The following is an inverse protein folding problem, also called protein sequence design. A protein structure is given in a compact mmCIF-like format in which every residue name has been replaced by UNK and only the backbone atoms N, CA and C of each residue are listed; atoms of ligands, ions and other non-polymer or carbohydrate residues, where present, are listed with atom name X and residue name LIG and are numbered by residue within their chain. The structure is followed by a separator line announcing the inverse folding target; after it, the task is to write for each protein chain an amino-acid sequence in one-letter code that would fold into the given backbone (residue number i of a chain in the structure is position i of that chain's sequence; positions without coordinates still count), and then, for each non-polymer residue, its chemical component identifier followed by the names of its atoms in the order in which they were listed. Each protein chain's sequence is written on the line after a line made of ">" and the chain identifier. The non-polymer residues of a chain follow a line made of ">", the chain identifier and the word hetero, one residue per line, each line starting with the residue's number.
data_IF_847805754491
#
_entry.id   IF_847805754491
#
_cell.length_a   1.000
_cell.length_b   1.000
_cell.length_c   1.000
_cell.angle_alpha   90.00
_cell.angle_beta   90.00
_cell.angle_gamma   90.00
#
_symmetry.space_group_name_H-M   'P 1'
#
loop_
_entity.id
_entity.type
_entity.pdbx_description
1 polymer ?
#
# COMPACT_ATOMS: atom_id res chain seq x y z
N UNK A 1 23.48 -33.34 -5.17
CA UNK A 1 24.31 -32.64 -3.98
C UNK A 1 23.69 -32.05 -2.95
N UNK A 2 23.86 -32.07 -1.81
CA UNK A 2 23.37 -31.46 -0.58
C UNK A 2 24.64 -30.47 -0.26
N UNK A 3 24.51 -29.83 0.82
CA UNK A 3 25.62 -28.96 1.23
C UNK A 3 25.85 -29.55 3.25
N UNK A 4 26.68 -28.99 3.29
CA UNK A 4 27.38 -29.34 4.83
C UNK A 4 27.77 -27.95 5.51
N UNK A 5 27.51 -28.00 7.31
CA UNK A 5 27.78 -27.09 7.94
C UNK A 5 29.62 -26.62 7.71
N UNK A 6 29.55 -25.11 7.37
CA UNK A 6 30.39 -24.85 7.10
C UNK A 6 31.08 -24.52 5.66
N UNK A 7 30.16 -24.89 4.80
CA UNK A 7 29.92 -25.18 2.85
C UNK A 7 29.97 -23.60 2.57
N UNK A 8 30.36 -22.92 2.03
CA UNK A 8 30.07 -21.85 1.37
C UNK A 8 29.00 -21.45 0.24
N UNK A 9 28.12 -20.11 0.65
CA UNK A 9 26.86 -20.60 0.14
C UNK A 9 27.08 -18.78 -0.11
N UNK A 10 26.20 -18.44 -1.54
CA UNK A 10 26.01 -17.02 -1.92
C UNK A 10 24.79 -17.37 -2.41
N UNK A 11 23.74 -15.85 -2.56
CA UNK A 11 22.96 -15.77 -3.35
C UNK A 11 22.63 -14.05 -3.70
N UNK A 12 22.52 -14.04 -4.94
CA UNK A 12 22.17 -13.20 -6.41
C UNK A 12 20.91 -12.88 -6.46
N UNK A 13 20.06 -11.50 -6.33
CA UNK A 13 19.06 -11.01 -6.37
C UNK A 13 18.98 -9.68 -6.33
N UNK A 14 17.36 -8.93 -6.74
CA UNK A 14 17.23 -7.80 -6.98
C UNK A 14 16.44 -7.53 -6.51
N UNK A 15 16.73 -6.80 -4.95
CA UNK A 15 15.76 -6.58 -3.45
C UNK A 15 15.11 -5.61 -4.39
N UNK A 16 13.64 -5.16 -4.11
CA UNK A 16 12.93 -3.99 -4.32
C UNK A 16 13.33 -3.02 -3.08
N UNK A 17 12.97 -2.39 -1.78
CA UNK A 17 12.81 -1.75 -1.65
C UNK A 17 13.74 -1.68 -0.43
N UNK A 18 14.44 -0.76 0.65
CA UNK A 18 14.39 -0.77 2.13
C UNK A 18 14.47 0.60 2.28
N UNK A 19 14.10 0.98 3.22
CA UNK A 19 14.45 2.43 4.03
C UNK A 19 15.35 2.58 5.31
N UNK A 20 16.58 2.26 4.94
CA UNK A 20 17.49 2.10 6.05
C UNK A 20 17.72 3.88 6.20
N UNK A 21 17.66 4.78 5.53
CA UNK A 21 18.06 5.97 5.55
C UNK A 21 16.93 6.97 6.51
N UNK A 22 15.65 6.21 6.17
CA UNK A 22 14.27 7.20 6.75
C UNK A 22 14.17 7.35 8.03
N UNK A 23 14.02 8.86 8.29
CA UNK A 23 13.81 9.64 9.82
C UNK A 23 12.85 8.76 10.49
N UNK A 24 13.02 8.83 11.88
CA UNK A 24 11.67 8.69 13.31
C UNK A 24 10.71 9.24 12.67
N UNK A 25 10.32 10.58 12.27
CA UNK A 25 9.21 10.37 11.55
C UNK A 25 8.92 9.94 10.22
N UNK A 26 9.14 9.83 9.36
CA UNK A 26 9.29 8.72 8.60
C UNK A 26 8.95 7.40 8.58
N UNK A 27 9.89 6.62 9.80
CA UNK A 27 9.12 5.55 10.02
C UNK A 27 7.51 5.27 10.78
N UNK A 28 7.87 6.20 11.80
CA UNK A 28 6.25 6.60 12.38
C UNK A 28 5.13 6.80 11.26
N UNK A 29 5.43 7.68 10.23
CA UNK A 29 4.26 7.87 9.06
C UNK A 29 3.95 6.48 8.62
N UNK A 30 5.20 6.04 8.46
CA UNK A 30 4.95 4.41 7.68
C UNK A 30 4.37 3.29 8.43
N UNK A 31 4.52 3.15 9.77
CA UNK A 31 3.84 2.58 10.89
C UNK A 31 2.72 2.99 10.95
N UNK A 32 1.96 4.31 11.04
CA UNK A 32 1.06 4.51 11.62
C UNK A 32 -0.29 5.10 10.83
N UNK A 33 0.17 5.75 9.37
CA UNK A 33 -0.75 6.24 8.11
C UNK A 33 -0.16 5.45 7.20
N UNK A 34 0.70 4.11 6.99
CA UNK A 34 0.36 3.49 5.74
C UNK A 34 0.16 2.05 6.22
N UNK A 35 1.26 1.25 7.01
CA UNK A 35 0.98 -0.06 7.37
C UNK A 35 -0.09 -0.55 8.36
N UNK A 36 -0.70 0.69 9.05
CA UNK A 36 -1.79 -0.02 10.03
C UNK A 36 -3.26 0.81 8.60
N UNK A 37 -3.44 1.46 8.52
CA UNK A 37 -4.66 1.42 7.41
C UNK A 37 -4.55 0.08 6.66
N UNK A 38 -3.49 -0.23 6.16
CA UNK A 38 -3.26 -1.18 5.31
C UNK A 38 -3.59 -2.51 5.51
N UNK A 39 -2.93 -2.91 6.73
CA UNK A 39 -3.36 -4.13 7.45
C UNK A 39 -5.00 -4.38 7.65
N UNK A 40 -5.81 -3.09 7.98
CA UNK A 40 -6.72 -2.80 8.71
C UNK A 40 -7.63 -3.22 7.10
N UNK A 41 -7.47 -2.36 6.19
CA UNK A 41 -8.21 -2.68 5.30
C UNK A 41 -8.26 -4.19 4.39
N UNK A 42 -6.82 -4.55 4.29
CA UNK A 42 -7.22 -5.94 3.67
C UNK A 42 -7.35 -6.70 4.28
N UNK A 43 -7.26 -6.60 6.00
CA UNK A 43 -7.90 -8.05 6.93
C UNK A 43 -9.37 -7.71 6.49
N UNK A 44 -10.32 -6.96 6.77
CA UNK A 44 -11.40 -6.86 6.55
C UNK A 44 -11.71 -7.57 5.07
N UNK A 45 -11.13 -6.94 3.80
CA UNK A 45 -11.43 -7.64 2.87
C UNK A 45 -11.13 -9.20 2.86
N UNK A 46 -9.98 -9.04 3.15
CA UNK A 46 -9.62 -10.76 3.24
C UNK A 46 -10.55 -11.72 3.63
N UNK A 47 -11.20 -11.82 4.95
CA UNK A 47 -12.03 -12.41 5.32
C UNK A 47 -13.39 -12.46 4.79
N UNK A 48 -13.65 -11.44 3.83
CA UNK A 48 -15.52 -11.89 2.65
C UNK A 48 -14.44 -12.52 1.54
N UNK A 49 -13.19 -12.07 1.16
CA UNK A 49 -12.76 -13.36 0.46
C UNK A 49 -12.50 -14.96 0.45
N UNK A 50 -12.32 -14.98 1.68
CA UNK A 50 -11.99 -16.21 2.16
C UNK A 50 -13.17 -16.88 2.57
N UNK A 51 -14.27 -16.15 2.88
CA UNK A 51 -15.78 -16.62 2.94
C UNK A 51 -16.05 -17.62 1.61
N UNK A 52 -16.02 -16.48 0.35
CA UNK A 52 -16.63 -16.85 -1.17
C UNK A 52 -15.84 -18.21 -1.65
N UNK A 53 -13.87 -18.34 -1.01
CA UNK A 53 -13.26 -18.92 -1.43
C UNK A 53 -13.49 -20.34 -0.51
N UNK A 54 -14.07 -20.27 0.46
CA UNK A 54 -14.30 -21.79 1.26
C UNK A 54 -15.35 -22.44 0.62
N UNK A 55 -16.55 -21.48 0.02
CA UNK A 55 -17.76 -21.79 -0.27
C UNK A 55 -18.05 -22.48 -1.92
N UNK A 56 -17.20 -21.84 -2.60
CA UNK A 56 -16.81 -22.37 -3.84
C UNK A 56 -15.87 -22.71 -4.27
N UNK A 57 -15.25 -23.59 -5.11
CA UNK A 57 -13.90 -23.76 -5.62
C UNK A 57 -13.55 -23.34 -6.79
N UNK A 58 -14.59 -22.88 -7.46
CA UNK A 58 -14.32 -22.13 -8.50
C UNK A 58 -14.41 -20.68 -8.66
N UNK A 59 -14.43 -19.91 -7.38
CA UNK A 59 -14.79 -18.71 -6.89
C UNK A 59 -12.95 -18.83 -6.43
N UNK A 60 -12.67 -19.98 -5.57
CA UNK A 60 -11.14 -19.93 -4.79
C UNK A 60 -10.23 -20.12 -6.57
N UNK A 61 -10.29 -20.76 -7.15
CA UNK A 61 -9.37 -20.60 -8.76
C UNK A 61 -9.41 -18.98 -9.19
N UNK A 62 -10.33 -17.91 -8.98
CA UNK A 62 -10.19 -17.13 -10.17
C UNK A 62 -9.42 -16.34 -8.83
N UNK A 63 -9.55 -16.57 -7.30
CA UNK A 63 -9.23 -15.51 -6.88
C UNK A 63 -7.78 -15.67 -5.85
N UNK A 64 -7.51 -17.03 -6.00
CA UNK A 64 -5.66 -17.43 -5.08
C UNK A 64 -4.92 -16.82 -5.18
N UNK A 65 -4.43 -16.47 -6.74
CA UNK A 65 -3.37 -15.19 -7.08
C UNK A 65 -3.85 -13.80 -6.55
N UNK A 66 -4.99 -13.54 -6.16
CA UNK A 66 -5.43 -12.04 -5.71
C UNK A 66 -5.00 -11.92 -4.01
N UNK A 67 -5.42 -13.27 -3.80
CA UNK A 67 -5.21 -13.28 -2.73
C UNK A 67 -4.51 -13.60 -1.80
N UNK A 68 -3.44 -14.64 -2.56
CA UNK A 68 -1.84 -14.59 -2.00
C UNK A 68 -1.44 -13.33 -1.76
N UNK A 69 -1.58 -12.50 -3.34
CA UNK A 69 -0.89 -10.99 -3.24
C UNK A 69 -1.45 -10.11 -1.88
N UNK A 70 -2.17 -10.38 -1.88
CA UNK A 70 -3.13 -8.98 -0.68
C UNK A 70 -2.86 -9.33 0.56
N UNK A 71 -2.32 -11.18 0.61
CA UNK A 71 -2.30 -11.71 2.00
C UNK A 71 -0.78 -11.05 2.03
N UNK A 72 0.38 -11.04 1.15
CA UNK A 72 1.52 -11.23 1.28
C UNK A 72 1.81 -9.76 1.69
N UNK A 73 1.21 -8.71 1.18
CA UNK A 73 1.23 -6.83 1.82
C UNK A 73 0.77 -7.15 2.85
N UNK A 74 -0.57 -8.15 3.43
CA UNK A 74 -1.40 -7.26 4.91
C UNK A 74 -0.03 -8.32 5.75
N UNK A 75 0.41 -9.59 5.88
CA UNK A 75 1.17 -9.95 6.50
C UNK A 75 2.46 -9.09 6.92
N UNK A 76 3.11 -8.24 5.32
CA UNK A 76 4.45 -7.66 5.59
C UNK A 76 4.14 -6.24 6.56
N UNK A 77 2.88 -5.48 6.12
CA UNK A 77 2.36 -4.47 7.04
C UNK A 77 2.41 -4.66 8.32
N UNK A 78 2.30 -5.86 8.83
CA UNK A 78 1.70 -6.42 10.51
C UNK A 78 3.05 -6.56 11.04
N UNK A 79 3.91 -7.44 10.04
CA UNK A 79 5.17 -8.28 10.62
C UNK A 79 6.07 -6.60 10.66
N UNK A 80 5.64 -5.75 10.00
CA UNK A 80 7.01 -4.68 9.87
C UNK A 80 6.84 -4.07 11.15
N UNK A 81 5.01 -3.41 11.03
CA UNK A 81 4.84 -2.90 12.42
C UNK A 81 5.22 -3.61 13.78
N UNK A 82 4.99 -5.00 13.61
CA UNK A 82 5.51 -5.64 15.20
C UNK A 82 7.00 -5.73 15.10
N UNK A 83 8.03 -5.54 14.35
CA UNK A 83 9.29 -5.18 14.75
C UNK A 83 9.74 -4.16 14.93
N UNK A 84 9.17 -2.78 14.30
CA UNK A 84 9.33 -1.49 14.64
C UNK A 84 8.79 -1.58 16.29
N UNK A 85 7.93 -1.43 16.37
CA UNK A 85 7.40 -1.72 17.86
C UNK A 85 8.36 -2.26 18.86
N UNK A 86 8.72 -3.77 18.74
CA UNK A 86 9.09 -4.73 19.14
C UNK A 86 11.16 -4.83 19.78
N UNK A 87 11.61 -3.89 18.56
CA UNK A 87 12.76 -3.44 18.84
C UNK A 87 12.82 -2.06 19.48
N UNK A 88 11.91 -1.20 18.86
CA UNK A 88 12.10 0.24 19.48
C UNK A 88 12.61 1.08 18.70
N UNK A 89 12.49 0.88 17.06
CA UNK A 89 13.07 0.85 16.10
C UNK A 89 13.13 3.15 15.92
N UNK A 90 11.76 3.69 16.26
CA UNK A 90 11.49 4.67 16.42
C UNK A 90 12.27 5.20 17.32
N UNK A 91 12.14 4.98 18.59
CA UNK A 91 13.15 5.18 19.69
C UNK A 91 14.64 4.74 19.23
N UNK A 92 15.25 4.47 18.87
CA UNK A 92 16.76 4.28 18.28
C UNK A 92 16.81 5.45 17.42
N UNK A 93 16.25 5.50 15.87
CA UNK A 93 15.84 6.71 15.21
C UNK A 93 16.05 7.97 16.47
N UNK A 94 15.05 8.22 16.87
CA UNK A 94 15.67 9.89 17.98
C UNK A 94 16.98 10.07 18.63
N UNK A 95 17.27 8.67 19.01
CA UNK A 95 17.91 8.89 20.03
C UNK A 95 19.59 9.15 18.72
N UNK A 96 19.77 8.47 17.63
CA UNK A 96 20.67 8.77 16.60
C UNK A 96 20.41 10.07 16.18
N UNK A 97 18.99 10.39 15.86
CA UNK A 97 18.88 11.69 15.49
C UNK A 97 19.30 13.08 15.92
N UNK A 98 19.48 12.60 17.60
CA UNK A 98 19.86 13.51 18.55
C UNK A 98 21.49 13.76 18.80
N UNK A 99 22.00 12.74 18.39
CA UNK A 99 23.54 12.97 18.13
C UNK A 99 23.79 13.44 17.28
N UNK A 100 22.81 12.72 15.80
CA UNK A 100 23.46 13.97 14.65
C UNK A 100 23.17 15.50 14.47
N UNK A 101 22.06 15.98 15.32
CA UNK A 101 21.89 17.47 15.83
C UNK A 101 23.04 17.68 16.75
N UNK A 102 23.72 16.99 17.47
CA UNK A 102 24.66 17.73 18.45
C UNK A 102 26.21 17.82 17.82
N UNK A 103 26.19 16.65 16.37
CA UNK A 103 27.44 17.32 15.63
C UNK A 103 26.76 17.84 14.78
N UNK A 104 25.92 18.32 14.03
CA UNK A 104 25.66 19.45 13.23
C UNK A 104 26.05 20.41 13.76
N UNK A 105 25.96 21.36 15.18
CA UNK A 105 25.64 22.18 16.00
C UNK A 105 27.78 22.45 16.35
N UNK A 106 28.17 21.22 16.66
CA UNK A 106 29.86 21.11 16.94
C UNK A 106 30.65 21.51 15.29
N UNK A 107 30.18 21.29 14.45
CA UNK A 107 30.52 21.03 12.98
C UNK A 107 30.88 22.55 12.55
N UNK A 108 31.72 23.51 12.39
CA UNK A 108 32.30 24.31 11.56
C UNK A 108 31.20 24.37 10.38
N UNK A 109 30.13 25.41 10.19
CA UNK A 109 29.61 25.54 9.04
C UNK A 109 30.17 25.53 7.67
N UNK A 110 30.50 24.36 7.21
CA UNK A 110 31.04 24.05 5.84
C UNK A 110 29.29 24.07 5.29
N UNK A 111 29.27 24.99 3.94
CA UNK A 111 28.19 24.90 3.12
C UNK A 111 28.07 23.98 2.09
N UNK A 112 27.63 22.75 3.41
CA UNK A 112 27.60 21.38 2.38
C UNK A 112 26.23 20.56 2.48
N UNK A 113 25.55 19.56 2.26
CA UNK A 113 24.42 19.11 2.18
C UNK A 113 24.43 18.40 4.01
N UNK A 114 25.66 18.30 4.40
CA UNK A 114 25.23 17.74 5.79
C UNK A 114 24.66 18.32 6.92
N UNK A 115 24.64 19.86 6.44
CA UNK A 115 25.06 20.42 7.63
C UNK A 115 23.49 21.29 7.39
N UNK A 116 22.62 21.09 6.39
CA UNK A 116 21.05 21.74 5.97
C UNK A 116 20.03 20.65 6.23
N UNK A 117 20.37 19.86 7.34
CA UNK A 117 18.95 19.19 7.93
C UNK A 117 18.79 20.23 8.69
N UNK A 118 16.63 20.56 8.78
CA UNK A 118 16.45 21.16 9.84
C UNK A 118 14.97 19.91 10.42
N UNK A 119 15.70 19.56 11.09
CA UNK A 119 14.70 18.65 12.02
C UNK A 119 13.39 19.02 12.09
N UNK A 120 13.14 20.12 13.30
CA UNK A 120 12.39 20.54 13.63
C UNK A 120 11.06 21.10 12.35
N UNK A 121 11.75 21.15 11.01
CA UNK A 121 11.17 21.60 9.79
C UNK A 121 10.22 20.15 9.22
N UNK A 122 11.64 19.05 9.39
CA UNK A 122 10.78 17.90 8.80
C UNK A 122 9.47 17.18 10.09
N UNK A 123 9.92 17.01 11.10
CA UNK A 123 9.01 16.79 11.94
C UNK A 123 7.74 17.36 11.48
N UNK A 124 7.27 18.80 11.66
CA UNK A 124 6.09 19.42 11.08
C UNK A 124 5.64 19.04 9.44
N UNK A 125 6.33 19.13 8.69
CA UNK A 125 6.34 18.66 7.28
C UNK A 125 5.53 16.99 7.65
N UNK A 126 6.24 16.00 8.36
CA UNK A 126 5.62 14.89 8.38
C UNK A 126 4.19 15.15 9.07
N UNK A 127 4.16 15.58 10.08
CA UNK A 127 3.14 15.68 11.14
C UNK A 127 1.77 16.12 10.37
N UNK A 128 2.33 17.56 9.11
CA UNK A 128 0.91 18.28 8.02
C UNK A 128 0.72 16.90 7.56
N UNK A 129 1.67 16.00 6.47
CA UNK A 129 1.26 15.13 5.92
C UNK A 129 0.64 13.48 6.02
N UNK A 130 0.64 13.59 7.75
CA UNK A 130 -0.06 12.00 8.26
C UNK A 130 -1.66 12.21 7.91
N UNK A 131 -2.65 12.85 8.48
CA UNK A 131 -4.21 12.47 7.92
C UNK A 131 -3.84 12.58 6.35
N UNK A 132 -3.32 12.98 5.44
CA UNK A 132 -3.62 12.92 3.86
C UNK A 132 -3.07 11.28 3.41
N UNK A 133 -1.78 10.98 4.04
CA UNK A 133 -1.40 9.52 4.08
C UNK A 133 -2.13 8.40 4.31
N UNK A 134 -2.43 8.49 5.69
CA UNK A 134 -3.55 7.94 6.04
C UNK A 134 -4.83 7.73 5.57
N UNK A 135 -5.11 8.87 4.95
CA UNK A 135 -6.67 9.02 4.39
C UNK A 135 -6.54 7.97 2.97
N UNK A 136 -4.91 8.72 2.17
CA UNK A 136 -4.75 7.77 0.76
C UNK A 136 -4.37 7.01 1.02
N UNK A 137 -3.97 5.74 2.06
CA UNK A 137 -3.72 4.67 1.84
C UNK A 137 -5.15 3.91 2.15
N UNK A 138 -5.57 4.38 2.70
CA UNK A 138 -7.34 3.72 2.43
C UNK A 138 -8.37 3.66 1.92
N UNK A 139 -8.09 5.29 0.88
CA UNK A 139 -8.35 5.29 -0.51
C UNK A 139 -7.69 4.15 -1.34
N UNK A 140 -6.57 3.97 -1.67
CA UNK A 140 -5.60 3.35 -2.50
C UNK A 140 -6.07 1.37 -2.19
N UNK A 141 -6.22 1.36 -1.35
CA UNK A 141 -6.23 -0.17 -1.01
C UNK A 141 -7.93 -0.49 -0.83
N UNK A 142 -8.66 0.23 -0.76
CA UNK A 142 -10.37 0.29 -0.89
C UNK A 142 -10.93 -0.02 -2.38
N UNK A 143 -10.35 1.38 -3.60
CA UNK A 143 -10.81 1.78 -4.44
C UNK A 143 -10.01 1.80 -5.71
N UNK A 144 -8.59 1.58 -5.76
CA UNK A 144 -7.58 1.14 -6.66
C UNK A 144 -7.48 -0.83 -7.08
N UNK A 145 -6.67 -0.51 -7.83
CA UNK A 145 -6.70 -2.18 -8.35
C UNK A 145 -5.52 -2.98 -7.13
N UNK A 146 -5.75 -2.36 -5.89
CA UNK A 146 -5.59 -2.60 -4.55
C UNK A 146 -6.80 -3.45 -3.99
N UNK A 147 -7.22 -2.81 -4.15
CA UNK A 147 -8.87 -3.81 -3.67
C UNK A 147 -9.32 -5.10 -4.03
N UNK A 148 -9.11 -5.64 -4.84
CA UNK A 148 -9.32 -6.54 -5.98
C UNK A 148 -10.59 -6.67 -6.29
N UNK A 149 -11.32 -5.47 -6.31
CA UNK A 149 -12.53 -4.97 -6.69
C UNK A 149 -12.98 -4.73 -8.08
N UNK A 150 -13.25 -5.62 -9.28
CA UNK A 150 -13.42 -5.29 -10.85
C UNK A 150 -13.79 -4.47 -10.91
N UNK A 151 -15.41 -4.08 -10.42
CA UNK A 151 -16.07 -2.62 -10.37
C UNK A 151 -15.35 -1.29 -10.10
N UNK A 152 -15.02 -1.28 -9.14
CA UNK A 152 -14.20 0.22 -8.44
C UNK A 152 -12.77 -0.22 -9.90
N UNK A 153 -12.43 -0.51 -10.02
CA UNK A 153 -11.05 -0.81 -10.84
C UNK A 153 -11.26 -0.50 -12.30
N UNK A 154 -12.46 -1.10 -12.86
CA UNK A 154 -12.87 -0.22 -14.22
C UNK A 154 -13.35 0.86 -14.39
N UNK A 155 -13.97 1.15 -13.39
CA UNK A 155 -14.44 2.61 -12.94
C UNK A 155 -13.47 4.16 -12.54
N UNK A 156 -12.50 3.48 -11.66
CA UNK A 156 -11.55 4.26 -11.38
C UNK A 156 -10.27 4.47 -12.92
N UNK A 157 -10.52 3.57 -13.27
CA UNK A 157 -9.20 3.27 -14.64
C UNK A 157 -10.06 4.32 -15.90
N UNK A 158 -11.31 3.89 -16.12
CA UNK A 158 -12.54 4.38 -16.78
C UNK A 158 -12.02 5.89 -17.53
N UNK A 159 -12.00 6.11 -15.97
CA UNK A 159 -12.03 8.10 -15.98
C UNK A 159 -10.50 8.47 -16.28
N UNK A 160 -9.50 7.74 -15.44
CA UNK A 160 -7.77 8.45 -15.82
C UNK A 160 -7.80 7.97 -17.29
N UNK A 161 -7.98 7.04 -17.97
CA UNK A 161 -7.50 6.73 -19.53
C UNK A 161 -8.83 7.84 -20.40
N UNK A 162 -9.43 8.43 -20.26
CA UNK A 162 -9.98 9.47 -20.52
C UNK A 162 -9.11 10.86 -20.31
N UNK A 163 -8.42 11.56 -19.49
CA UNK A 163 -7.78 12.26 -18.77
C UNK A 163 -6.56 12.42 -19.95
N UNK A 164 -6.14 11.10 -20.05
CA UNK A 164 -4.65 10.63 -21.23
C UNK A 164 -4.38 11.32 -22.11
N UNK A 165 -5.55 10.53 -23.02
CA UNK A 165 -5.84 10.85 -24.21
C UNK A 165 -6.26 11.80 -25.26
N UNK A 166 -5.67 12.83 -25.42
CA UNK A 166 -5.57 13.60 -26.43
C UNK A 166 -6.40 14.78 -26.77
N UNK A 167 -6.27 15.51 -27.75
CA UNK A 167 -6.93 17.02 -27.37
C UNK A 167 -8.49 16.50 -27.46
N UNK A 168 -9.41 17.77 -27.19
CA UNK A 168 -10.90 18.13 -27.09
C UNK A 168 -11.45 17.28 -28.11
N UNK A 169 -10.98 17.42 -29.17
CA UNK A 169 -11.50 16.88 -30.48
C UNK A 169 -11.51 15.66 -30.51
N UNK A 170 -10.48 14.81 -30.12
CA UNK A 170 -10.03 13.65 -30.03
C UNK A 170 -11.16 12.73 -28.91
N UNK A 171 -11.23 13.69 -27.44
CA UNK A 171 -12.34 12.87 -26.59
C UNK A 171 -13.56 13.28 -27.18
N UNK A 172 -14.07 13.88 -28.01
CA UNK A 172 -15.36 13.62 -28.17
C UNK A 172 -16.10 12.40 -28.80
N UNK A 173 -14.65 11.68 -29.75
CA UNK A 173 -15.12 10.56 -29.83
C UNK A 173 -14.44 9.49 -29.62
N UNK A 174 -14.54 9.12 -28.26
CA UNK A 174 -13.81 8.34 -27.54
C UNK A 174 -15.16 7.09 -27.50
N UNK A 175 -14.84 6.20 -27.30
CA UNK A 175 -15.81 5.13 -27.09
C UNK A 175 -15.07 3.98 -26.17
N UNK A 176 -15.46 3.41 -25.34
CA UNK A 176 -15.45 2.21 -24.29
C UNK A 176 -16.08 1.08 -25.01
N UNK A 177 -15.84 -0.29 -25.21
CA UNK A 177 -16.24 -1.39 -25.25
C UNK A 177 -15.95 -2.02 -24.08
N UNK A 178 -16.57 -2.61 -23.20
CA UNK A 178 -16.08 -3.63 -22.26
C UNK A 178 -16.37 -4.94 -22.34
N UNK A 179 -15.13 -5.59 -22.22
CA UNK A 179 -14.24 -6.59 -22.47
C UNK A 179 -14.65 -8.01 -21.19
N UNK A 180 -15.26 -9.40 -22.17
CA UNK A 180 -15.73 -10.47 -20.96
C UNK A 180 -14.54 -10.53 -20.11
N UNK A 181 -13.87 -10.44 -19.49
CA UNK A 181 -13.09 -11.18 -18.53
C UNK A 181 -14.15 -11.85 -17.20
N UNK A 182 -14.71 -12.29 -17.22
CA UNK A 182 -15.77 -13.00 -15.77
C UNK A 182 -15.35 -14.14 -15.72
N UNK A 183 -14.15 -14.64 -16.33
CA UNK A 183 -13.64 -15.81 -15.93
C UNK A 183 -12.76 -15.38 -14.73
N UNK A 184 -12.33 -14.39 -14.67
CA UNK A 184 -11.00 -13.63 -13.79
C UNK A 184 -11.93 -13.44 -12.53
N UNK A 185 -13.23 -12.65 -12.32
CA UNK A 185 -14.13 -12.37 -11.04
C UNK A 185 -15.18 -12.98 -11.09
N UNK A 186 -15.85 -13.13 -10.00
CA UNK A 186 -17.57 -13.43 -9.15
C UNK A 186 -18.20 -11.98 -8.51
N UNK A 187 -19.23 -11.96 -9.37
CA UNK A 187 -20.39 -11.19 -8.68
C UNK A 187 -20.03 -10.78 -7.61
N UNK A 188 -20.47 -11.91 -6.98
CA UNK A 188 -21.27 -11.57 -5.40
C UNK A 188 -20.37 -11.53 -4.51
N UNK A 189 -19.02 -12.32 -5.00
CA UNK A 189 -17.55 -12.08 -4.06
C UNK A 189 -17.41 -10.25 -4.21
N UNK A 190 -17.20 -9.70 -5.31
CA UNK A 190 -16.91 -8.16 -5.78
C UNK A 190 -18.39 -7.69 -5.13
N UNK A 191 -19.47 -7.66 -5.44
CA UNK A 191 -20.08 -6.99 -4.61
C UNK A 191 -19.93 -6.65 -3.20
N UNK A 192 -19.90 -8.29 -2.34
CA UNK A 192 -19.70 -8.44 -0.83
C UNK A 192 -18.28 -7.31 -0.38
N UNK A 193 -17.15 -7.43 -1.38
CA UNK A 193 -15.99 -6.89 -1.03
C UNK A 193 -16.37 -5.17 -0.97
N UNK A 194 -16.70 -4.61 -2.12
CA UNK A 194 -17.33 -3.20 -2.40
C UNK A 194 -18.16 -2.88 -1.38
N UNK A 195 -18.81 -3.44 -0.66
CA UNK A 195 -19.98 -3.18 -0.01
C UNK A 195 -19.46 -2.85 1.31
N UNK A 196 -18.27 -3.93 1.70
CA UNK A 196 -17.46 -4.00 3.00
C UNK A 196 -16.62 -2.85 3.14
N UNK A 197 -15.58 -2.47 1.73
CA UNK A 197 -14.66 -1.49 1.68
C UNK A 197 -15.56 -0.14 2.11
N UNK A 198 -16.14 -0.30 1.01
CA UNK A 198 -17.29 1.62 1.04
C UNK A 198 -17.73 1.80 2.48
N UNK A 199 -18.13 0.84 3.49
CA UNK A 199 -18.56 0.75 4.86
C UNK A 199 -16.93 1.40 5.46
N UNK A 200 -16.42 -0.11 5.86
CA UNK A 200 -14.67 0.38 6.17
C UNK A 200 -14.20 1.75 5.80
N UNK A 201 -14.25 2.17 4.75
CA UNK A 201 -13.36 3.51 4.01
C UNK A 201 -14.21 5.31 4.61
N UNK A 202 -15.62 5.19 4.90
CA UNK A 202 -16.32 5.36 5.52
C UNK A 202 -16.21 5.72 7.14
N UNK A 203 -15.79 4.51 7.65
CA UNK A 203 -15.56 4.14 9.16
C UNK A 203 -13.97 5.10 9.74
N UNK A 204 -13.12 5.03 8.78
CA UNK A 204 -12.16 5.34 9.20
C UNK A 204 -11.35 6.25 8.19
N UNK A 205 -11.43 7.02 7.82
CA UNK A 205 -11.13 8.42 6.62
C UNK A 205 -12.63 9.81 6.55
N UNK A 206 -11.54 10.58 7.18
CA UNK A 206 -12.07 11.86 7.90
C UNK A 206 -13.24 12.53 6.32
N UNK A 207 -14.62 13.10 6.73
CA UNK A 207 -15.63 13.58 5.98
C UNK A 207 -14.95 14.36 4.33
N UNK A 208 -13.80 15.33 4.65
CA UNK A 208 -13.30 16.01 3.76
C UNK A 208 -12.69 15.00 2.63
N UNK A 209 -12.30 13.75 2.73
CA UNK A 209 -11.76 12.98 2.14
C UNK A 209 -13.15 11.84 1.45
N UNK A 210 -14.35 11.80 1.58
CA UNK A 210 -15.42 10.99 1.21
C UNK A 210 -15.66 11.16 -0.50
N UNK A 211 -15.51 10.71 -1.24
CA UNK A 211 -16.20 10.95 -2.34
C UNK A 211 -17.81 11.27 -2.13
N UNK A 212 -17.89 11.86 -3.56
CA UNK A 212 -19.47 12.57 -3.29
C UNK A 212 -21.03 11.50 -3.56
N UNK A 213 -20.24 10.32 -3.68
CA UNK A 213 -21.54 9.21 -3.82
C UNK A 213 -21.96 8.73 -2.20
N UNK A 214 -20.85 8.79 -1.24
CA UNK A 214 -21.83 8.64 0.09
C UNK A 214 -23.01 9.78 0.42
N UNK A 215 -23.04 10.71 0.02
CA UNK A 215 -23.92 11.32 -0.20
C UNK A 215 -25.67 10.81 -0.95
N UNK A 216 -25.12 9.84 -1.83
CA UNK A 216 -25.73 9.67 -2.77
C UNK A 216 -26.27 8.47 -1.69
N UNK A 217 -25.46 7.49 -1.37
CA UNK A 217 -25.73 5.80 -0.57
C UNK A 217 -27.19 6.49 0.67
N UNK A 218 -26.58 8.00 1.09
CA UNK A 218 -27.45 7.91 2.45
C UNK A 218 -28.72 8.41 2.44
N UNK A 219 -29.14 9.51 0.98
CA UNK A 219 -30.21 10.26 0.64
C UNK A 219 -30.87 9.08 -0.30
N UNK A 220 -30.54 8.40 -1.08
CA UNK A 220 -31.13 7.06 -2.10
C UNK A 220 -31.46 5.61 -1.28
N UNK A 221 -30.45 5.32 -0.84
CA UNK A 221 -30.37 4.05 -0.20
C UNK A 221 -29.97 3.67 1.21
N UNK A 222 -30.62 4.73 1.67
CA UNK A 222 -30.48 4.94 3.45
C UNK A 222 -29.16 4.54 4.16
N UNK A 223 -28.57 4.67 3.91
CA UNK A 223 -27.01 4.14 4.34
C UNK A 223 -26.48 2.66 4.00
N UNK A 224 -27.48 1.87 2.97
CA UNK A 224 -27.13 0.57 3.09
C UNK A 224 -26.25 0.72 1.48
N UNK A 225 -25.35 0.18 1.87
CA UNK A 225 -24.17 -0.19 1.41
C UNK A 225 -24.64 -1.59 0.23
N UNK A 226 -24.75 -2.30 0.68
CA UNK A 226 -25.15 -3.67 -0.16
C UNK A 226 -26.05 -3.21 -1.36
N UNK A 227 -27.21 -2.28 -1.02
CA UNK A 227 -28.07 -1.66 -2.08
C UNK A 227 -27.79 -0.71 -3.13
N UNK A 228 -26.93 -0.07 -2.54
CA UNK A 228 -25.88 0.94 -3.31
C UNK A 228 -24.96 -0.01 -4.52
N UNK A 229 -24.45 -1.15 -3.80
CA UNK A 229 -23.51 -2.01 -4.36
C UNK A 229 -24.13 -2.45 -5.78
N UNK A 230 -25.32 -3.11 -5.11
CA UNK A 230 -25.97 -3.60 -5.93
C UNK A 230 -27.02 -3.26 -7.32
N UNK A 231 -27.50 -2.01 -6.98
CA UNK A 231 -27.69 -1.05 -8.21
C UNK A 231 -26.36 -0.55 -9.20
N UNK A 232 -25.37 -0.28 -8.50
CA UNK A 232 -23.95 0.13 -9.43
C UNK A 232 -23.74 -1.30 -10.31
N UNK A 233 -24.26 -2.33 -10.31
CA UNK A 233 -24.02 -3.25 -11.22
C UNK A 233 -25.05 -4.04 -11.89
N UNK A 234 -26.36 -3.39 -11.69
CA UNK A 234 -27.15 -4.00 -12.06
C UNK A 234 -27.81 -2.57 -13.37
N UNK A 235 -27.64 -1.09 -13.00
CA UNK A 235 -27.43 -0.13 -13.85
C UNK A 235 -26.55 0.10 -14.44
N UNK A 236 -25.22 0.03 -14.42
CA UNK A 236 -24.55 0.17 -15.14
C UNK A 236 -23.87 -0.53 -16.35
N UNK A 237 -23.11 -0.16 -16.80
CA UNK A 237 -22.79 -0.49 -18.33
C UNK A 237 -21.12 -0.97 -18.64
N UNK A 238 -20.18 -0.77 -17.36
CA UNK A 238 -18.80 -0.92 -16.80
C UNK A 238 -18.86 -2.14 -16.77
N UNK A 239 -19.83 -3.47 -16.14
CA UNK A 239 -20.00 -4.71 -16.16
C UNK A 239 -20.53 -5.36 -17.17
N UNK A 240 -20.89 -4.90 -18.07
CA UNK A 240 -21.66 -5.51 -18.92
C UNK A 240 -20.84 -6.10 -20.76
N UNK A 241 -20.84 -6.95 -20.58
CA UNK A 241 -19.80 -7.59 -22.05
C UNK A 241 -20.47 -6.96 -23.19
N UNK A 242 -19.32 -6.16 -23.82
CA UNK A 242 -19.98 -5.59 -25.39
C UNK A 242 -20.69 -4.69 -25.39
N UNK A 243 -20.57 -4.02 -23.96
CA UNK A 243 -21.62 -2.62 -23.56
C UNK A 243 -20.51 -1.67 -24.03
N UNK A 244 -21.59 -0.73 -24.71
CA UNK A 244 -20.90 0.22 -25.49
C UNK A 244 -21.06 1.98 -25.14
N UNK A 245 -20.04 2.48 -24.38
CA UNK A 245 -20.21 3.49 -23.52
C UNK A 245 -19.35 4.79 -24.25
N UNK A 246 -20.21 5.90 -24.33
CA UNK A 246 -19.96 7.04 -25.49
C UNK A 246 -19.57 8.10 -24.67
N UNK A 247 -18.28 8.65 -24.51
CA UNK A 247 -18.04 9.72 -23.63
C UNK A 247 -18.50 11.13 -24.03
N UNK A 248 -18.46 11.07 -25.19
CA UNK A 248 -19.29 12.73 -25.99
C UNK A 248 -20.45 12.46 -26.09
N UNK A 249 -21.08 11.26 -25.66
CA UNK A 249 -22.53 11.33 -26.07
C UNK A 249 -23.02 12.48 -24.24
N UNK A 250 -24.10 13.35 -24.76
CA UNK A 250 -24.82 13.66 -23.95
C UNK A 250 -25.60 12.79 -22.87
N UNK A 251 -24.91 12.96 -21.52
CA UNK A 251 -25.76 12.04 -20.50
C UNK A 251 -24.91 10.65 -20.06
N UNK A 252 -23.73 10.72 -20.77
CA UNK A 252 -22.77 9.12 -19.87
C UNK A 252 -22.35 9.95 -18.76
N UNK A 253 -22.68 10.47 -18.35
CA UNK A 253 -22.23 10.96 -17.06
C UNK A 253 -23.73 10.30 -16.30
N UNK A 254 -24.81 9.79 -16.16
CA UNK A 254 -25.85 8.85 -15.70
C UNK A 254 -25.53 8.01 -15.33
N UNK A 255 -24.57 7.39 -16.06
CA UNK A 255 -24.10 5.90 -15.90
C UNK A 255 -23.42 5.87 -14.55
N UNK A 256 -24.50 5.13 -13.55
CA UNK A 256 -23.81 5.26 -12.06
C UNK A 256 -22.16 4.44 -12.11
N UNK A 257 -21.97 3.50 -12.53
CA UNK A 257 -20.59 3.29 -12.55
C UNK A 257 -20.04 4.34 -12.95
N UNK A 258 -19.57 5.11 -14.35
CA UNK A 258 -19.13 6.46 -14.39
C UNK A 258 -19.15 7.38 -13.51
N UNK A 259 -19.87 7.95 -13.28
CA UNK A 259 -20.17 8.83 -11.61
C UNK A 259 -19.72 8.39 -10.66
N UNK A 260 -19.43 6.98 -10.36
CA UNK A 260 -18.59 6.33 -9.14
C UNK A 260 -17.07 6.47 -9.62
N UNK A 261 -16.88 6.50 -10.65
CA UNK A 261 -15.32 6.25 -11.05
C UNK A 261 -14.90 7.89 -11.23
N UNK A 262 -16.00 8.93 -11.49
CA UNK A 262 -15.66 10.28 -11.45
C UNK A 262 -15.34 10.98 -10.18
N UNK A 263 -16.28 10.49 -9.42
CA UNK A 263 -16.28 11.04 -7.77
C UNK A 263 -15.26 10.49 -7.43
N UNK A 264 -14.69 9.09 -7.44
CA UNK A 264 -13.28 8.32 -7.14
C UNK A 264 -12.22 9.53 -7.53
N UNK A 265 -12.17 9.79 -8.78
CA UNK A 265 -10.76 10.60 -9.03
C UNK A 265 -10.68 11.90 -9.24
N UNK A 266 -12.13 12.74 -8.71
CA UNK A 266 -12.46 13.97 -8.16
C UNK A 266 -11.21 13.95 -6.61
N UNK A 267 -11.75 12.96 -5.86
CA UNK A 267 -10.84 12.46 -4.76
C UNK A 267 -9.45 12.36 -4.79
N UNK A 268 -9.24 11.53 -5.82
CA UNK A 268 -7.58 11.00 -6.14
C UNK A 268 -6.95 12.58 -6.67
N UNK A 269 -7.42 13.35 -7.41
CA UNK A 269 -6.92 14.57 -7.60
C UNK A 269 -6.57 15.57 -7.05
N UNK A 270 -7.91 15.70 -5.22
CA UNK A 270 -7.18 16.29 -4.54
C UNK A 270 -6.03 15.44 -3.73
N UNK A 271 -6.24 14.41 -3.03
CA UNK A 271 -4.82 13.89 -2.97
C UNK A 271 -3.54 13.68 -3.08
N UNK A 272 -3.65 14.16 -4.69
CA UNK A 272 -2.44 14.43 -5.34
C UNK A 272 -1.85 15.79 -5.84
N UNK A 273 -2.55 16.61 -5.00
CA UNK A 273 -2.48 17.92 -4.77
C UNK A 273 -2.17 18.24 -3.33
N UNK A 274 -2.69 17.86 -2.21
CA UNK A 274 -2.26 17.47 -1.35
C UNK A 274 -1.35 16.41 -0.35
N UNK A 275 -1.13 15.50 -1.28
CA UNK A 275 0.27 14.82 -1.14
C UNK A 275 1.14 15.61 -1.77
N UNK A 276 1.66 16.15 -2.73
CA UNK A 276 1.99 16.68 -3.42
C UNK A 276 2.91 17.95 -2.45
N UNK A 277 2.15 19.03 -1.83
CA UNK A 277 2.18 20.14 -1.22
C UNK A 277 3.89 20.11 -0.30
N UNK A 278 3.66 19.11 0.41
CA UNK A 278 4.65 18.48 1.05
C UNK A 278 6.11 17.72 0.54
N UNK A 279 5.53 16.79 -0.79
CA UNK A 279 6.37 15.68 -1.31
C UNK A 279 8.13 16.04 -1.28
N UNK A 280 8.21 17.03 -2.17
CA UNK A 280 9.38 17.75 -2.17
C UNK A 280 10.26 17.98 -1.30
N UNK A 281 9.79 18.78 -0.31
CA UNK A 281 10.21 19.24 1.03
C UNK A 281 10.75 18.36 1.89
N UNK A 282 9.93 16.93 2.35
CA UNK A 282 10.14 15.61 2.67
C UNK A 282 11.51 15.34 2.02
N UNK A 283 11.53 14.87 0.95
CA UNK A 283 12.57 14.56 0.03
C UNK A 283 13.70 14.84 -0.23
N UNK A 284 13.99 16.39 0.34
CA UNK A 284 14.83 17.20 0.21
C UNK A 284 15.53 17.35 1.93
N UNK A 285 14.85 17.38 3.07
CA UNK A 285 15.21 17.08 4.08
C UNK A 285 15.90 15.37 4.64
N UNK A 286 15.00 14.67 4.02
CA UNK A 286 15.58 13.06 4.17
C UNK A 286 16.83 13.03 3.25
N UNK A 287 17.15 13.92 2.29
CA UNK A 287 18.33 13.81 1.59
C UNK A 287 19.28 14.40 2.54
N UNK A 288 19.15 15.54 3.20
CA UNK A 288 19.68 16.37 3.73
C UNK A 288 20.13 15.19 5.26
N UNK A 289 19.30 14.79 5.69
CA UNK A 289 19.38 14.04 6.91
C UNK A 289 20.57 12.16 6.41
N UNK A 290 20.31 12.43 5.12
CA UNK A 290 21.28 11.15 4.50
C UNK A 290 22.61 11.86 4.82
N UNK A 291 22.86 12.65 4.03
CA UNK A 291 24.40 13.16 3.75
C UNK A 291 24.88 13.64 4.93
N UNK A 292 24.07 13.98 6.03
CA UNK A 292 24.79 14.51 7.59
C UNK A 292 25.42 13.10 8.15
N UNK A 293 24.26 11.74 8.10
CA UNK A 293 24.57 10.53 8.56
C UNK A 293 26.17 10.04 7.79
N UNK A 294 25.72 9.69 6.43
CA UNK A 294 27.29 9.63 5.96
C UNK A 294 28.45 10.42 6.57
N UNK A 295 28.55 11.67 6.73
CA UNK A 295 29.66 12.53 6.88
C UNK A 295 29.63 12.51 8.08
N UNK A 296 29.22 11.87 9.16
CA UNK A 296 29.24 11.92 10.48
C UNK A 296 30.00 10.78 10.48
N UNK A 297 29.73 9.50 9.86
CA UNK A 297 29.90 8.50 9.79
C UNK A 297 31.29 8.03 8.68
N UNK A 298 31.67 8.98 8.31
CA UNK A 298 32.53 9.02 6.83
C UNK A 298 33.61 8.11 6.93
N UNK A 299 34.21 7.67 8.19
CA UNK A 299 34.46 6.05 8.40
C UNK A 299 34.31 4.81 8.31
N UNK A 300 33.11 4.60 8.38
CA UNK A 300 32.22 3.38 9.08
C UNK A 300 31.36 2.95 7.42
N UNK A 301 31.45 1.75 7.05
CA UNK A 301 30.65 1.03 6.23
C UNK A 301 29.58 1.41 5.99
N UNK A 302 28.83 1.98 5.04
CA UNK A 302 27.51 2.29 4.65
C UNK A 302 26.94 1.32 3.44
N UNK A 303 26.12 0.78 3.34
CA UNK A 303 25.23 0.64 2.47
C UNK A 303 24.11 1.27 1.93
N UNK A 304 23.97 1.11 0.61
CA UNK A 304 23.07 2.17 -0.35
C UNK A 304 21.33 1.20 0.44
N UNK A 305 20.06 1.82 0.02
CA UNK A 305 18.70 1.22 0.08
C UNK A 305 18.80 0.02 -1.09
N UNK A 306 18.43 -1.34 -0.94
CA UNK A 306 17.30 -1.84 -2.23
C UNK A 306 16.87 -1.12 -3.28
N UNK A 307 16.88 -1.19 -4.39
CA UNK A 307 16.38 -0.08 -5.23
C UNK A 307 16.39 -0.89 -7.09
N UNK A 308 16.09 -2.17 -7.01
CA UNK A 308 16.13 -3.24 -8.05
C UNK A 308 17.30 -3.78 -8.43
N UNK A 309 18.64 -2.79 -8.03
CA UNK A 309 19.72 -3.19 -8.42
C UNK A 309 20.44 -4.60 -7.81
N UNK A 310 21.12 -5.41 -8.21
CA UNK A 310 21.79 -6.25 -8.26
C UNK A 310 22.55 -6.35 -6.93
N UNK A 311 21.92 -7.36 -5.93
CA UNK A 311 22.94 -7.48 -4.56
C UNK A 311 23.58 -9.37 -4.06
N UNK A 312 24.50 -9.00 -3.66
CA UNK A 312 25.40 -9.94 -3.63
C UNK A 312 24.79 -10.22 -1.76
N UNK A 313 24.61 -11.60 -1.63
CA UNK A 313 24.76 -11.79 0.08
C UNK A 313 25.70 -13.39 0.12
N UNK A 314 26.55 -13.06 0.72
CA UNK A 314 27.21 -14.55 1.22
C UNK A 314 27.84 -14.96 2.72
N UNK A 315 28.28 -16.19 2.80
CA UNK A 315 28.34 -16.62 4.37
C UNK A 315 28.74 -18.05 4.00
N UNK A 316 28.83 -18.32 5.19
CA UNK A 316 29.01 -19.86 5.52
C UNK A 316 27.91 -20.38 6.28
N UNK A 317 27.38 -21.69 5.34
CA UNK A 317 26.10 -23.00 6.35
C UNK A 317 26.53 -22.59 7.34
N UNK A 318 25.14 -22.67 8.36
CA UNK A 318 25.70 -22.67 10.08
C UNK A 318 24.32 -22.30 10.70
N UNK A 319 23.92 -23.38 11.66
CA UNK A 319 23.25 -23.11 12.64
C UNK A 319 23.11 -21.89 13.17
N UNK A 320 21.82 -21.42 14.00
CA UNK A 320 21.53 -20.39 14.66
C UNK A 320 20.95 -20.80 16.13
N UNK A 321 20.82 -19.99 17.14
CA UNK A 321 20.07 -20.03 18.54
C UNK A 321 18.72 -19.28 17.81
N UNK A 322 17.90 -20.27 18.64
CA UNK A 322 16.42 -19.45 18.60
C UNK A 322 15.88 -19.93 19.81
N UNK A 323 16.55 -19.06 20.73
CA UNK A 323 15.96 -18.48 22.63
C UNK A 323 16.80 -19.25 23.14
N UNK A 324 17.71 -19.73 23.14
CA UNK A 324 18.66 -21.00 23.87
C UNK A 324 18.58 -22.17 23.38
N UNK A 325 18.12 -22.37 22.12
CA UNK A 325 17.97 -23.96 21.30
C UNK A 325 18.67 -23.47 20.04
N UNK A 326 19.81 -24.08 20.37
CA UNK A 326 20.72 -24.56 18.71
C UNK A 326 19.78 -24.94 17.58
N UNK A 327 19.48 -24.02 16.70
CA UNK A 327 18.97 -25.21 15.45
C UNK A 327 20.52 -25.73 14.81
N UNK A 328 20.61 -26.62 14.17
CA UNK A 328 21.30 -27.60 13.29
C UNK A 328 21.69 -26.78 11.80
N UNK A 329 22.12 -26.54 11.13
CA UNK A 329 22.29 -26.10 10.01
C UNK A 329 21.34 -26.61 8.93
N UNK A 330 20.58 -27.51 9.17
CA UNK A 330 19.20 -27.80 8.48
C UNK A 330 17.81 -27.81 9.45
N UNK A 331 16.77 -27.52 8.98
CA UNK A 331 15.33 -28.08 9.18
C UNK A 331 14.66 -29.38 8.81
N UNK A 332 13.82 -30.01 9.55
CA UNK A 332 12.87 -31.09 8.88
C UNK A 332 11.63 -30.23 9.63
N UNK A 333 10.74 -31.85 8.83
CA UNK A 333 8.91 -31.02 8.93
C UNK A 333 9.01 -31.35 10.74
N UNK A 334 9.20 -32.10 11.55
CA UNK A 334 9.17 -32.70 12.79
C UNK A 334 9.24 -30.97 13.51
N UNK A 335 9.92 -29.82 12.91
CA UNK A 335 10.61 -28.99 13.80
C UNK A 335 9.50 -28.06 13.30
N UNK A 336 8.75 -28.27 12.14
CA UNK A 336 7.39 -27.37 12.50
C UNK A 336 6.26 -27.97 13.56
N UNK A 337 6.25 -29.14 13.89
CA UNK A 337 5.64 -30.02 14.57
C UNK A 337 5.70 -29.79 15.99
N UNK A 338 7.13 -29.38 16.18
CA UNK A 338 7.66 -28.78 17.77
C UNK A 338 7.70 -27.41 17.97
N UNK A 339 6.81 -26.90 16.86
CA UNK A 339 6.31 -25.35 16.78
C UNK A 339 4.98 -25.36 17.31
N UNK A 340 4.23 -26.30 17.07
CA UNK A 340 2.85 -26.26 17.09
C UNK A 340 1.89 -25.73 18.16
N UNK A 341 1.62 -24.85 18.42
CA UNK A 341 0.78 -24.38 19.65
C UNK A 341 -0.76 -25.14 19.66
N UNK A 342 -0.87 -25.78 20.70
CA UNK A 342 -2.46 -26.10 20.97
C UNK A 342 -3.42 -24.62 20.69
N UNK A 343 -4.01 -25.08 19.34
CA UNK A 343 -5.05 -23.94 18.62
C UNK A 343 -4.47 -23.32 17.62
N UNK A 344 -3.36 -23.71 17.35
CA UNK A 344 -2.72 -22.52 15.52
C UNK A 344 -3.23 -23.46 14.88
N UNK A 345 -4.13 -22.66 14.08
CA UNK A 345 -4.87 -23.19 12.72
C UNK A 345 -3.91 -22.96 11.30
#
# INVERSE_FOLDING_TARGET
>A
QGYKDGDYAMTMGYPGSTERYLSSYGIQTMRDAENAPRAQVRGVKQEVMQKHMRADEAVRIKYDSKYASSSNYWKNAIGMNKCIDSIGIVNMKREYETRLRAWQDTAKAANDLAHKVDFDKLQKLYKESADVTYAWTNFAESFTRRSNVEFSTRAFKLQQNMEVKGSEKNKKKQYHEFDDNSAEWDKSLDQEVLATLLKNYREHVSEKWLPKFYKTIDSQFGGDYTKYVSYLWDKSLIMKKGAKLYFNKKGYEKDPGVAFGMDLNDVYADFAEALGNNADSIAEQEKYLCAAKLRMEEDMPHYSDANFTMRLSYGQVGGFDLGGKPSGYYTTAESIVEKMKQGDK
#
